data_IF_425529338121
#
_entry.id   IF_425529338121
#
_cell.length_a   1.000
_cell.length_b   1.000
_cell.length_c   1.000
_cell.angle_alpha   90.00
_cell.angle_beta   90.00
_cell.angle_gamma   90.00
#
_symmetry.space_group_name_H-M   'P 1'
#
loop_
_entity.id
_entity.type
_entity.pdbx_description
1 polymer ?
#
# COMPACT_ATOMS: atom_id res chain seq x y z
N UNK A 1 -5.75 16.99 -3.57
CA UNK A 1 -5.42 15.53 -3.61
C UNK A 1 -5.73 15.66 -1.33
N UNK A 2 -7.12 14.89 -1.39
CA UNK A 2 -7.50 14.63 -0.19
C UNK A 2 -8.11 13.01 -0.23
N UNK A 3 -8.24 12.63 -1.32
CA UNK A 3 -8.66 11.02 -1.17
C UNK A 3 -7.70 10.15 -2.43
N UNK A 4 -6.63 9.76 -1.29
CA UNK A 4 -5.03 9.07 -1.81
C UNK A 4 -5.49 7.28 -1.63
N UNK A 5 -4.72 6.66 -2.90
CA UNK A 5 -4.71 5.39 -3.06
C UNK A 5 -3.01 5.58 -3.27
N UNK A 6 -2.10 4.36 -2.16
CA UNK A 6 -1.17 3.99 -2.31
C UNK A 6 -0.73 2.53 -2.69
N UNK A 7 -0.35 1.93 -3.83
CA UNK A 7 -0.34 0.93 -4.94
C UNK A 7 1.21 0.50 -4.84
N UNK A 8 1.38 -0.95 -4.79
CA UNK A 8 2.85 -1.00 -5.21
C UNK A 8 3.28 -2.69 -4.89
N UNK A 9 4.32 -3.52 -5.41
CA UNK A 9 4.86 -4.32 -4.39
C UNK A 9 5.14 -4.32 -3.25
N UNK A 10 4.72 -5.48 -2.38
CA UNK A 10 5.30 -5.90 -1.14
C UNK A 10 6.73 -5.61 -1.51
N UNK A 11 7.48 -4.58 -0.30
CA UNK A 11 9.32 -4.14 -0.34
C UNK A 11 9.39 -3.34 -0.73
N UNK A 12 8.70 -2.50 -1.78
CA UNK A 12 8.64 -1.20 -2.28
C UNK A 12 8.72 -0.01 -1.50
N UNK A 13 7.83 -0.30 -0.06
CA UNK A 13 8.17 0.75 0.68
C UNK A 13 7.11 1.78 0.82
N UNK A 14 5.88 0.78 0.38
CA UNK A 14 4.38 2.34 0.44
C UNK A 14 4.03 2.52 1.61
N UNK A 15 4.77 1.52 2.41
CA UNK A 15 3.80 1.88 4.25
C UNK A 15 4.74 3.50 4.73
N UNK A 16 6.31 3.28 4.50
CA UNK A 16 7.43 4.06 4.77
C UNK A 16 6.96 5.86 4.15
N UNK A 17 6.03 5.37 2.69
CA UNK A 17 5.48 6.42 1.90
C UNK A 17 4.75 7.05 2.18
N UNK A 18 3.33 6.61 2.69
CA UNK A 18 1.92 6.12 2.90
C UNK A 18 2.51 7.67 4.44
N UNK A 19 3.60 7.04 5.53
CA UNK A 19 3.54 7.52 7.08
C UNK A 19 3.73 8.81 6.68
N UNK A 20 4.96 9.16 5.54
CA UNK A 20 6.24 10.69 5.51
C UNK A 20 4.66 11.17 4.41
N UNK A 21 4.07 10.89 3.78
CA UNK A 21 2.54 11.73 3.08
C UNK A 21 1.81 12.04 4.11
N UNK A 22 1.03 11.33 5.39
CA UNK A 22 0.15 11.41 5.69
C UNK A 22 0.80 12.25 7.09
N UNK A 23 2.56 12.30 7.50
CA UNK A 23 2.87 13.61 8.04
C UNK A 23 2.89 15.28 7.66
N UNK A 24 3.08 14.78 6.17
CA UNK A 24 3.13 16.14 5.62
C UNK A 24 1.09 16.65 5.18
N UNK A 25 0.62 15.66 4.77
CA UNK A 25 -0.44 16.33 4.50
C UNK A 25 -1.71 16.85 5.59
N UNK A 26 -1.48 15.71 6.95
CA UNK A 26 -2.45 15.83 7.88
C UNK A 26 -3.27 14.72 7.60
N UNK A 27 -3.30 14.13 6.34
CA UNK A 27 -4.61 13.17 6.17
C UNK A 27 -4.38 11.40 7.10
N UNK A 28 -5.56 11.51 7.34
CA UNK A 28 -6.00 10.04 7.93
C UNK A 28 -5.38 8.81 7.45
N UNK A 29 -4.87 8.16 7.76
CA UNK A 29 -3.93 7.36 6.61
C UNK A 29 -4.59 5.66 7.50
N UNK A 30 -5.16 5.25 6.41
CA UNK A 30 -5.24 3.39 6.67
C UNK A 30 -4.55 2.48 5.99
N UNK A 31 -4.26 1.47 6.88
CA UNK A 31 -3.67 0.31 5.98
C UNK A 31 -4.43 -0.98 5.71
N UNK A 32 -4.63 -0.89 4.30
CA UNK A 32 -5.19 -2.16 4.30
C UNK A 32 -4.93 -3.45 5.40
N UNK A 33 -3.52 -3.83 5.25
CA UNK A 33 -3.15 -4.99 5.98
C UNK A 33 -3.75 -4.77 7.42
N UNK A 34 -3.62 -3.77 8.31
CA UNK A 34 -4.27 -3.32 9.33
C UNK A 34 -5.71 -3.82 9.73
N UNK A 35 -6.47 -3.94 8.41
CA UNK A 35 -8.10 -4.08 8.76
C UNK A 35 -8.01 -5.08 8.11
N UNK A 36 -7.22 -5.62 7.33
CA UNK A 36 -7.48 -7.79 7.14
C UNK A 36 -7.45 -8.28 7.98
N UNK A 37 -6.71 -8.20 8.71
CA UNK A 37 -5.79 -8.74 9.83
C UNK A 37 -6.10 -8.52 11.63
N UNK A 38 -6.72 -9.72 11.80
CA UNK A 38 -7.07 -9.40 13.87
C UNK A 38 -6.35 -9.71 14.46
N UNK A 39 -6.35 -9.58 15.59
CA UNK A 39 -4.94 -10.29 16.52
C UNK A 39 -4.98 -11.28 16.25
N UNK A 40 -3.39 -11.59 16.25
CA UNK A 40 -3.33 -13.06 16.21
C UNK A 40 -2.76 -13.72 14.73
N UNK A 41 -2.71 -12.48 13.90
CA UNK A 41 -2.71 -12.78 12.37
C UNK A 41 -4.09 -13.64 11.93
N UNK A 42 -5.58 -13.78 12.38
CA UNK A 42 -6.64 -14.01 11.61
C UNK A 42 -6.97 -13.16 10.89
N UNK A 43 -7.23 -13.29 9.51
CA UNK A 43 -8.00 -12.98 8.47
C UNK A 43 -9.53 -12.35 8.23
N UNK A 44 -9.83 -11.28 8.55
CA UNK A 44 -11.22 -11.23 8.56
C UNK A 44 -12.24 -11.78 7.25
N UNK A 45 -12.98 -11.97 6.67
CA UNK A 45 -13.71 -12.20 5.73
C UNK A 45 -14.09 -11.10 5.12
N UNK A 46 -13.91 -11.59 3.44
CA UNK A 46 -13.48 -10.56 2.46
C UNK A 46 -14.85 -9.43 2.64
N UNK A 47 -16.20 -10.10 3.18
CA UNK A 47 -16.99 -8.87 2.87
C UNK A 47 -17.19 -7.78 4.24
N UNK A 48 -16.52 -8.45 5.12
CA UNK A 48 -16.07 -7.62 6.14
C UNK A 48 -15.11 -6.08 6.10
N UNK A 49 -14.17 -6.75 5.40
CA UNK A 49 -13.13 -5.70 4.69
C UNK A 49 -13.30 -4.94 4.00
N UNK A 50 -14.53 -5.51 2.51
CA UNK A 50 -14.86 -4.55 2.00
C UNK A 50 -15.93 -3.55 2.87
N UNK A 51 -16.85 -3.71 3.47
CA UNK A 51 -17.37 -3.11 4.87
C UNK A 51 -17.05 -2.29 5.24
N UNK A 52 -15.46 -2.43 5.75
CA UNK A 52 -14.84 -1.50 6.27
C UNK A 52 -14.27 -0.59 5.26
N UNK A 53 -14.07 -0.53 4.31
CA UNK A 53 -13.25 0.32 3.43
C UNK A 53 -14.30 0.82 2.63
N UNK A 54 -15.74 0.54 2.28
CA UNK A 54 -16.70 1.17 1.98
C UNK A 54 -16.91 2.25 2.99
N UNK A 55 -16.98 2.32 4.58
CA UNK A 55 -17.51 3.30 5.04
C UNK A 55 -15.92 4.20 5.42
N UNK A 56 -14.54 3.74 4.71
CA UNK A 56 -13.54 4.96 4.97
C UNK A 56 -13.86 5.36 3.82
N UNK A 57 -14.01 5.25 2.40
CA UNK A 57 -14.15 6.03 1.12
C UNK A 57 -14.55 7.04 0.74
N UNK A 58 -16.55 6.73 1.68
CA UNK A 58 -17.45 7.91 1.78
C UNK A 58 -16.81 9.22 2.82
N UNK A 59 -15.58 9.09 3.75
CA UNK A 59 -15.44 10.08 4.37
C UNK A 59 -14.45 11.19 3.08
N UNK A 60 -14.53 12.52 3.75
CA UNK A 60 -14.13 13.73 2.98
C UNK A 60 -12.64 12.91 2.80
N UNK A 61 -11.74 12.65 3.38
CA UNK A 61 -10.18 12.80 3.61
C UNK A 61 -9.68 11.34 4.28
N UNK A 62 -9.20 10.73 2.99
CA UNK A 62 -8.21 9.48 3.76
C UNK A 62 -6.98 9.23 2.81
N UNK A 63 -6.08 8.60 3.12
CA UNK A 63 -4.65 7.76 2.80
C UNK A 63 -5.17 6.49 2.75
N UNK A 64 -5.32 5.96 1.90
CA UNK A 64 -5.30 3.81 1.76
C UNK A 64 -4.17 3.37 1.36
N UNK A 65 -3.25 2.82 1.81
CA UNK A 65 -1.85 2.06 1.80
C UNK A 65 -2.58 0.33 1.58
N UNK A 66 -2.25 0.01 0.27
CA UNK A 66 -2.01 -1.49 0.10
C UNK A 66 -3.47 -1.97 -0.96
N UNK A 67 -2.48 -2.80 -1.42
CA UNK A 67 -3.08 -3.84 -2.87
C UNK A 67 -4.32 -4.07 -2.89
N UNK A 68 -4.52 -5.04 -1.94
CA UNK A 68 -5.94 -5.63 -2.49
C UNK A 68 -6.56 -5.73 -3.65
N UNK A 69 -6.68 -6.24 -4.33
CA UNK A 69 -6.53 -5.52 -5.86
C UNK A 69 -8.35 -5.93 -5.95
N UNK A 70 -8.93 -6.87 -5.10
CA UNK A 70 -10.59 -6.72 -5.67
C UNK A 70 -11.23 -5.47 -5.30
N UNK A 71 -10.66 -4.72 -4.27
CA UNK A 71 -10.77 -3.60 -3.46
C UNK A 71 -10.08 -2.30 -4.31
N UNK A 72 -9.47 -2.25 -5.35
CA UNK A 72 -9.04 -1.53 -6.08
C UNK A 72 -10.26 -0.80 -6.84
N UNK A 73 -11.26 -1.48 -7.80
CA UNK A 73 -11.88 -0.69 -8.57
C UNK A 73 -12.85 0.38 -7.59
N UNK A 74 -13.15 -0.15 -6.32
CA UNK A 74 -14.29 1.18 -5.76
C UNK A 74 -13.54 2.17 -5.10
N UNK A 75 -12.25 1.64 -4.91
CA UNK A 75 -11.33 2.89 -4.38
C UNK A 75 -11.13 3.78 -5.14
N UNK A 76 -10.84 3.47 -6.55
CA UNK A 76 -10.81 4.37 -7.67
C UNK A 76 -11.66 5.00 -8.02
N UNK A 77 -12.61 4.92 -7.88
CA UNK A 77 -14.24 5.73 -8.38
C UNK A 77 -14.01 6.72 -7.18
N UNK A 78 -13.63 6.71 -6.12
CA UNK A 78 -13.65 7.95 -4.83
C UNK A 78 -12.86 8.84 -4.86
N UNK A 79 -11.42 8.24 -5.36
CA UNK A 79 -9.98 8.35 -4.85
C UNK A 79 -10.19 9.97 -6.00
N UNK A 80 -9.27 10.72 -5.60
CA UNK A 80 -8.59 11.88 -5.82
C UNK A 80 -6.88 12.00 -6.98
N UNK A 81 -6.31 11.34 -6.13
CA UNK A 81 -5.07 10.82 -6.28
C UNK A 81 -4.18 9.75 -6.04
N UNK A 82 -3.66 8.89 -7.00
CA UNK A 82 -2.88 7.36 -6.80
C UNK A 82 -1.42 7.51 -7.11
N UNK A 83 -1.01 7.05 -6.34
CA UNK A 83 0.82 6.53 -6.01
C UNK A 83 0.51 5.40 -6.29
N UNK A 84 1.84 5.10 -7.31
CA UNK A 84 2.09 3.55 -7.81
C UNK A 84 3.22 2.86 -7.77
N UNK A 85 3.92 2.23 -6.98
CA UNK A 85 4.94 2.64 -6.89
C UNK A 85 5.61 1.53 -6.97
N UNK A 86 6.21 1.49 -8.46
CA UNK A 86 6.31 0.40 -9.99
C UNK A 86 7.66 1.02 -9.98
N UNK A 87 8.19 -0.37 -8.79
CA UNK A 87 9.88 -0.25 -8.67
C UNK A 87 10.56 -1.89 -9.16
N UNK A 88 11.44 -2.16 -10.16
CA UNK A 88 11.58 -3.71 -10.00
C UNK A 88 11.79 -4.33 -9.26
N UNK A 89 11.56 -5.63 -9.71
CA UNK A 89 11.25 -6.64 -8.65
C UNK A 89 12.50 -6.96 -7.76
N UNK A 90 13.98 -6.84 -7.85
CA UNK A 90 14.61 -6.82 -7.40
C UNK A 90 14.90 -6.14 -6.04
N UNK A 91 14.53 -4.47 -6.22
CA UNK A 91 14.38 -3.63 -5.11
C UNK A 91 13.53 -3.98 -4.43
N UNK A 92 12.07 -4.34 -4.89
CA UNK A 92 11.30 -5.20 -3.64
C UNK A 92 11.63 -6.42 -3.09
N UNK A 93 12.26 -7.65 -3.82
CA UNK A 93 12.71 -8.25 -2.97
C UNK A 93 13.34 -8.02 -2.28
N UNK A 94 14.41 -7.80 -2.23
CA UNK A 94 15.67 -7.09 -1.14
C UNK A 94 15.05 -6.08 0.14
N UNK A 95 13.67 -5.56 -0.65
CA UNK A 95 13.18 -4.77 0.43
C UNK A 95 12.44 -5.43 1.34
N UNK A 96 11.68 -6.45 0.58
CA UNK A 96 10.97 -7.97 1.44
C UNK A 96 12.13 -8.83 2.28
N UNK A 97 13.54 -8.98 1.94
CA UNK A 97 14.32 -9.30 2.97
C UNK A 97 14.87 -8.72 3.70
N UNK A 98 15.29 -7.41 3.75
CA UNK A 98 15.49 -6.98 4.61
C UNK A 98 14.48 -5.95 5.68
N UNK A 99 13.31 -6.04 5.49
CA UNK A 99 12.32 -5.85 6.33
C UNK A 99 12.42 -7.15 7.64
N UNK A 100 12.37 -8.40 6.85
CA UNK A 100 11.87 -9.76 7.64
C UNK A 100 13.07 -9.65 8.11
N UNK A 101 14.45 -9.61 8.16
CA UNK A 101 15.13 -9.63 8.76
C UNK A 101 15.97 -8.83 10.05
N UNK A 102 15.10 -7.59 9.52
CA UNK A 102 15.07 -6.26 10.59
C UNK A 102 13.93 -6.25 11.74
N UNK A 103 13.22 -7.06 11.35
CA UNK A 103 11.78 -7.47 12.09
C UNK A 103 11.23 -8.39 12.63
N UNK A 104 12.33 -9.39 12.34
CA UNK A 104 11.87 -10.76 12.74
C UNK A 104 11.24 -10.88 14.02
N UNK A 105 10.30 -11.56 14.18
CA UNK A 105 9.54 -11.54 15.67
C UNK A 105 8.47 -10.57 16.00
N UNK A 106 9.17 -9.47 15.48
CA UNK A 106 8.17 -7.90 15.69
C UNK A 106 6.92 -7.85 15.01
N UNK A 107 5.68 -6.98 15.62
CA UNK A 107 4.82 -6.56 14.85
C UNK A 107 5.09 -5.29 14.03
N UNK A 108 4.72 -5.08 13.26
CA UNK A 108 5.02 -3.57 12.82
C UNK A 108 3.48 -2.86 13.04
N UNK A 109 4.22 -1.13 12.72
CA UNK A 109 3.03 -0.26 12.96
C UNK A 109 2.09 -0.71 12.09
N UNK A 110 2.37 -0.86 10.52
CA UNK A 110 0.94 -1.24 9.54
C UNK A 110 0.48 -2.61 9.52
N UNK A 111 0.74 -3.35 10.44
CA UNK A 111 -0.18 -4.69 10.62
C UNK A 111 -0.92 -4.56 12.07
N UNK A 112 -2.09 -5.35 12.08
CA UNK A 112 -2.41 -6.07 13.19
C UNK A 112 -1.48 -6.06 14.72
N UNK A 113 -2.07 -6.08 15.41
CA UNK A 113 -1.44 -6.56 16.83
C UNK A 113 -1.55 -8.49 16.59
N UNK A 114 -0.21 -8.82 17.40
CA UNK A 114 0.38 -10.19 17.42
C UNK A 114 0.32 -10.48 15.87
N UNK A 115 0.76 -9.98 15.20
CA UNK A 115 0.91 -10.50 13.63
C UNK A 115 2.37 -10.10 13.41
N UNK A 116 3.65 -10.90 14.16
CA UNK A 116 5.13 -10.94 13.85
C UNK A 116 5.45 -10.87 12.52
N UNK A 117 6.23 -10.27 11.87
CA UNK A 117 7.12 -10.47 10.84
C UNK A 117 7.88 -11.77 10.92
N UNK A 118 7.64 -12.82 10.00
CA UNK A 118 8.22 -14.22 10.00
C UNK A 118 8.94 -14.11 8.24
N UNK A 119 9.94 -15.55 8.63
CA UNK A 119 9.84 -15.74 6.86
C UNK A 119 9.46 -16.89 6.16
N UNK A 120 8.52 -16.20 5.10
CA UNK A 120 7.91 -16.75 4.44
C UNK A 120 7.97 -16.92 2.88
N UNK A 121 8.52 -18.18 2.51
CA UNK A 121 8.93 -18.65 1.23
C UNK A 121 7.83 -18.49 -0.09
N UNK A 122 6.26 -18.58 0.22
CA UNK A 122 5.56 -18.62 -0.76
C UNK A 122 5.41 -17.14 -0.84
N UNK A 123 5.80 -16.11 0.23
CA UNK A 123 5.21 -14.36 0.14
C UNK A 123 6.66 -14.30 -0.25
N UNK A 124 7.40 -14.27 -0.44
CA UNK A 124 9.05 -14.43 -1.13
C UNK A 124 8.79 -14.68 -2.43
N UNK A 125 8.38 -15.85 -2.90
CA UNK A 125 8.06 -16.41 -4.41
C UNK A 125 6.65 -15.59 -4.74
N UNK A 126 5.83 -14.96 -4.24
CA UNK A 126 4.76 -14.19 -4.35
C UNK A 126 5.32 -12.61 -4.55
N UNK A 127 6.37 -12.13 -3.74
CA UNK A 127 6.91 -10.89 -4.48
C UNK A 127 7.83 -10.95 -5.49
N UNK A 128 8.17 -12.15 -5.80
CA UNK A 128 9.08 -12.10 -6.85
C UNK A 128 8.34 -11.89 -8.46
N UNK A 129 7.22 -12.99 -8.27
CA UNK A 129 6.53 -12.91 -9.15
C UNK A 129 5.19 -11.68 -9.63
N UNK A 130 5.19 -11.27 -8.33
CA UNK A 130 4.28 -9.87 -8.30
C UNK A 130 4.32 -8.90 -9.38
N UNK A 131 5.03 -8.75 -9.94
CA UNK A 131 5.30 -7.22 -10.94
C UNK A 131 4.84 -7.91 -12.35
N UNK A 132 4.96 -9.18 -12.40
CA UNK A 132 4.74 -9.94 -13.98
C UNK A 132 2.91 -10.16 -14.16
N UNK A 133 2.76 -10.97 -12.75
CA UNK A 133 1.13 -11.22 -12.62
C UNK A 133 0.30 -10.17 -12.28
N UNK A 134 0.77 -9.25 -11.88
CA UNK A 134 0.18 -7.77 -11.13
C UNK A 134 0.02 -6.32 -11.80
N UNK A 135 1.14 -6.37 -12.39
CA UNK A 135 1.22 -4.91 -12.96
C UNK A 135 0.52 -4.52 -13.90
N UNK A 136 0.50 -5.22 -15.00
CA UNK A 136 -0.53 -5.09 -16.15
C UNK A 136 -2.12 -4.72 -15.45
N UNK A 137 -2.63 -5.58 -14.66
CA UNK A 137 -3.81 -5.56 -13.89
C UNK A 137 -4.16 -4.01 -13.72
N UNK A 138 -3.18 -3.69 -12.65
CA UNK A 138 -3.10 -2.15 -12.08
C UNK A 138 -2.74 -1.17 -13.43
N UNK A 139 -2.32 -1.11 -13.90
CA UNK A 139 -2.14 0.06 -15.13
C UNK A 139 -3.39 -0.13 -15.50
N UNK A 140 -3.68 -1.43 -16.04
CA UNK A 140 -4.64 -1.23 -16.98
C UNK A 140 -6.16 -0.49 -16.35
N UNK A 141 -6.13 -0.53 -15.04
CA UNK A 141 -7.33 0.24 -14.44
C UNK A 141 -6.84 1.60 -13.53
N UNK A 142 -5.15 1.94 -13.60
CA UNK A 142 -5.08 3.59 -13.45
C UNK A 142 -5.56 4.14 -15.07
N UNK A 143 -5.17 3.38 -15.89
CA UNK A 143 -5.72 4.23 -17.19
C UNK A 143 -7.22 4.48 -17.39
N UNK A 144 -8.32 4.16 -16.52
CA UNK A 144 -9.52 4.53 -16.89
C UNK A 144 -9.82 5.31 -15.58
N UNK A 145 -8.95 5.51 -14.44
CA UNK A 145 -9.17 6.15 -13.10
C UNK A 145 -9.44 7.68 -13.66
N UNK A 146 -10.35 8.37 -13.09
CA UNK A 146 -10.75 9.75 -12.81
C UNK A 146 -9.69 10.39 -11.57
N UNK A 147 -8.56 9.82 -11.66
CA UNK A 147 -7.20 10.63 -10.55
C UNK A 147 -6.18 10.88 -11.39
N UNK A 148 -5.38 11.85 -10.68
CA UNK A 148 -4.08 12.22 -10.59
C UNK A 148 -3.23 10.91 -10.75
N UNK A 149 -2.65 10.55 -11.35
CA UNK A 149 -1.78 9.47 -11.15
C UNK A 149 -0.07 9.50 -11.29
N UNK A 150 -0.08 9.44 -9.99
CA UNK A 150 1.96 9.17 -10.09
C UNK A 150 2.18 8.27 -9.86
N UNK A 151 3.48 7.71 -11.36
CA UNK A 151 3.81 6.92 -11.26
C UNK A 151 5.44 6.73 -10.52
N UNK A 152 5.91 6.21 -9.84
CA UNK A 152 7.74 6.30 -9.19
C UNK A 152 8.13 5.00 -9.80
N UNK A 153 9.19 4.91 -10.40
CA UNK A 153 9.86 3.94 -10.45
C UNK A 153 11.15 3.57 -9.67
N UNK A 154 11.43 4.62 -9.43
CA UNK A 154 12.77 4.26 -8.08
C UNK A 154 11.96 4.65 -6.65
N UNK A 155 12.80 4.45 -5.29
CA UNK A 155 13.13 4.98 -4.18
C UNK A 155 13.44 6.49 -4.38
N UNK A 156 13.92 6.91 -5.05
CA UNK A 156 14.56 8.27 -5.24
C UNK A 156 13.65 9.11 -5.77
N UNK A 157 12.78 9.33 -7.12
CA UNK A 157 11.65 9.63 -7.72
C UNK A 157 10.52 9.57 -6.41
N UNK A 158 10.43 8.89 -5.54
CA UNK A 158 8.63 8.64 -4.86
C UNK A 158 9.71 9.77 -3.63
N UNK A 159 11.05 9.70 -3.10
CA UNK A 159 11.59 10.65 -2.02
C UNK A 159 11.87 11.99 -2.39
N UNK A 160 12.32 11.86 -3.73
CA UNK A 160 12.00 13.81 -4.18
C UNK A 160 10.75 14.14 -4.51
N UNK A 161 9.68 13.49 -4.90
CA UNK A 161 8.26 13.56 -5.08
C UNK A 161 8.04 14.60 -3.24
N UNK A 162 8.34 13.58 -2.05
CA UNK A 162 8.31 13.83 -0.27
C UNK A 162 8.65 15.05 -0.03
N UNK A 163 9.74 15.27 -0.40
CA UNK A 163 10.67 16.08 -0.27
C UNK A 163 10.78 17.55 -0.96
N UNK A 164 9.91 17.47 -1.91
CA UNK A 164 9.62 18.81 -2.61
C UNK A 164 8.23 19.12 -2.22
N UNK A 165 7.16 18.57 -1.51
CA UNK A 165 5.82 19.09 -0.60
C UNK A 165 6.33 19.50 0.33
N UNK A 166 5.23 20.71 -0.06
CA UNK A 166 5.30 21.66 1.70
C UNK A 166 5.04 20.89 2.75
N UNK A 167 4.82 21.49 4.02
CA UNK A 167 4.77 20.49 5.13
C UNK A 167 2.65 21.30 5.52
N UNK A 168 1.72 21.09 5.22
CA UNK A 168 0.37 21.76 5.94
C UNK A 168 0.83 21.51 7.33
#
# INVERSE_FOLDING_TARGET
>A
MKKIIILGSPGAGKSTFSFALAEKTGLPLYHIDKLFWREGCVSVEKEELEAKLLQIIEKDEWIIDGNYSRTIPMRLEKCDTVFYLDYPRLVCFFGVVRRVLGSLGKTRPDMAEGCPERFDLEFLKFVWNFRKKKRAGILALLEGANAEIHIFRSRKEAKRYLDGMEKV
#
